data_IF_427133687371
#
_entry.id   IF_427133687371
#
_cell.length_a   1.000
_cell.length_b   1.000
_cell.length_c   1.000
_cell.angle_alpha   90.00
_cell.angle_beta   90.00
_cell.angle_gamma   90.00
#
_symmetry.space_group_name_H-M   'P 1'
#
loop_
_entity.id
_entity.type
_entity.pdbx_description
1 polymer ?
#
# COMPACT_ATOMS: atom_id res chain seq x y z
N UNK A 1 9.00 -2.65 -24.14
CA UNK A 1 8.28 -1.74 -24.20
C UNK A 1 9.03 -0.25 -24.59
N UNK A 2 8.36 0.95 -25.11
CA UNK A 2 8.86 2.24 -25.65
C UNK A 2 8.02 3.22 -24.97
N UNK A 3 8.58 3.96 -24.50
CA UNK A 3 8.01 5.17 -24.02
C UNK A 3 8.57 6.49 -24.34
N UNK A 4 7.78 7.34 -25.33
CA UNK A 4 7.97 8.78 -25.88
C UNK A 4 7.40 9.62 -24.84
N UNK A 5 8.00 10.24 -24.63
CA UNK A 5 8.25 11.92 -23.30
C UNK A 5 7.88 13.17 -24.48
N UNK A 6 6.78 13.57 -24.62
CA UNK A 6 6.61 14.68 -25.19
C UNK A 6 6.55 15.98 -23.95
N UNK A 7 7.49 16.70 -24.33
CA UNK A 7 7.97 18.34 -22.65
C UNK A 7 8.61 19.13 -23.46
N UNK A 8 8.09 20.57 -22.81
CA UNK A 8 9.01 21.42 -23.37
C UNK A 8 10.76 21.81 -22.62
N UNK A 9 10.82 20.58 -21.53
CA UNK A 9 12.45 20.91 -20.88
C UNK A 9 13.08 19.54 -20.99
N UNK A 10 13.38 18.98 -22.02
CA UNK A 10 14.34 17.67 -22.17
C UNK A 10 15.13 17.73 -21.01
N UNK A 11 15.97 18.54 -20.57
CA UNK A 11 17.35 18.29 -20.00
C UNK A 11 17.06 17.93 -18.20
N UNK A 12 15.57 18.79 -18.11
CA UNK A 12 15.30 17.76 -16.77
C UNK A 12 15.29 16.49 -16.69
N UNK A 13 15.38 15.58 -17.76
CA UNK A 13 15.06 14.01 -17.76
C UNK A 13 16.81 13.48 -17.65
N UNK A 14 18.15 13.84 -17.98
CA UNK A 14 18.87 13.48 -17.53
C UNK A 14 19.61 13.07 -16.81
N UNK A 15 19.35 13.35 -15.36
CA UNK A 15 19.46 12.70 -14.38
C UNK A 15 18.81 11.51 -13.86
N UNK A 16 17.20 11.37 -14.62
CA UNK A 16 16.48 10.27 -14.54
C UNK A 16 16.69 9.53 -15.31
N UNK A 17 17.02 9.73 -16.69
CA UNK A 17 17.50 8.60 -17.68
C UNK A 17 18.90 7.81 -17.60
N UNK A 18 19.98 8.40 -16.74
CA UNK A 18 21.62 8.52 -16.76
C UNK A 18 21.87 8.18 -15.12
N UNK A 19 20.79 7.43 -14.18
CA UNK A 19 20.67 7.04 -13.09
C UNK A 19 20.23 5.48 -12.56
N UNK A 20 20.87 5.05 -11.15
CA UNK A 20 20.15 3.73 -11.39
C UNK A 20 19.07 2.95 -11.84
N UNK A 21 18.07 1.95 -11.59
CA UNK A 21 17.52 1.39 -12.11
C UNK A 21 17.11 1.78 -13.61
N UNK A 22 16.47 2.86 -13.98
CA UNK A 22 16.38 3.13 -15.09
C UNK A 22 17.72 3.59 -15.80
N UNK A 23 18.73 3.23 -15.70
CA UNK A 23 20.07 3.90 -16.62
C UNK A 23 19.80 2.00 -17.23
N UNK A 24 19.94 1.34 -16.09
CA UNK A 24 20.27 -0.01 -16.11
C UNK A 24 19.18 -0.81 -17.16
N UNK A 25 18.02 -0.26 -16.71
CA UNK A 25 17.04 -0.71 -17.90
C UNK A 25 17.29 -0.13 -19.27
N UNK A 26 17.69 0.64 -19.51
CA UNK A 26 17.79 1.35 -21.00
C UNK A 26 19.17 0.54 -21.35
N UNK A 27 20.29 0.33 -20.33
CA UNK A 27 21.49 -0.04 -21.02
C UNK A 27 21.16 -1.64 -21.40
N UNK A 28 20.66 -2.17 -20.65
CA UNK A 28 19.89 -4.02 -20.84
C UNK A 28 19.01 -4.04 -22.34
N UNK A 29 18.56 -2.73 -22.69
CA UNK A 29 17.13 -2.83 -23.81
C UNK A 29 15.93 -3.54 -23.34
N UNK A 30 15.71 -3.28 -21.97
CA UNK A 30 14.66 -3.42 -21.56
C UNK A 30 13.23 -2.76 -21.79
N UNK A 31 13.59 -1.73 -21.35
CA UNK A 31 13.18 -0.65 -22.12
C UNK A 31 13.70 0.62 -22.78
N UNK A 32 12.93 1.26 -23.61
CA UNK A 32 13.09 2.27 -24.45
C UNK A 32 12.20 3.89 -24.49
N UNK A 33 12.76 4.40 -23.83
CA UNK A 33 12.64 5.83 -23.49
C UNK A 33 13.18 6.86 -23.93
N UNK A 34 12.43 8.42 -24.76
CA UNK A 34 12.79 8.72 -25.68
C UNK A 34 12.01 10.22 -25.16
N UNK A 35 12.73 11.35 -25.20
CA UNK A 35 12.21 12.49 -24.70
C UNK A 35 12.79 13.25 -25.87
N UNK A 36 11.04 14.28 -26.14
CA UNK A 36 10.47 14.86 -27.80
C UNK A 36 10.66 16.03 -27.06
N UNK A 37 11.22 16.79 -27.35
CA UNK A 37 11.29 18.19 -27.54
C UNK A 37 9.52 18.98 -28.21
N UNK A 38 8.43 19.38 -27.57
CA UNK A 38 7.18 19.68 -28.68
C UNK A 38 7.80 20.78 -29.49
N UNK A 39 8.74 21.75 -29.17
CA UNK A 39 9.40 23.01 -29.91
C UNK A 39 9.44 22.03 -31.41
N UNK A 40 10.21 20.96 -31.33
CA UNK A 40 10.52 20.50 -32.66
C UNK A 40 9.21 20.06 -33.70
N UNK A 41 8.38 20.03 -33.19
CA UNK A 41 7.32 19.85 -34.10
C UNK A 41 6.45 21.45 -34.04
N UNK A 42 7.11 22.54 -33.69
CA UNK A 42 6.21 23.69 -34.42
C UNK A 42 6.46 24.42 -35.49
N UNK A 43 5.37 24.60 -36.16
CA UNK A 43 5.29 25.35 -37.41
C UNK A 43 5.57 26.74 -37.54
N UNK A 44 5.94 27.15 -36.16
CA UNK A 44 6.51 28.82 -36.07
C UNK A 44 8.02 28.64 -36.25
N UNK A 45 8.38 29.64 -37.09
CA UNK A 45 9.49 29.96 -37.35
C UNK A 45 10.99 30.49 -35.96
N UNK A 46 9.98 30.79 -35.03
CA UNK A 46 10.45 30.94 -33.18
C UNK A 46 10.27 29.45 -32.39
N UNK A 47 9.78 28.47 -32.99
CA UNK A 47 9.72 27.59 -32.45
C UNK A 47 8.34 27.64 -31.15
N UNK A 48 7.62 29.10 -31.13
CA UNK A 48 6.56 29.19 -30.30
C UNK A 48 5.68 27.68 -30.65
N UNK A 49 4.94 27.38 -29.17
CA UNK A 49 4.10 26.32 -28.99
C UNK A 49 3.44 26.18 -27.96
N UNK A 50 2.86 27.66 -27.15
CA UNK A 50 2.32 28.13 -26.13
C UNK A 50 1.34 30.02 -26.71
N UNK A 51 -0.05 29.74 -26.85
CA UNK A 51 -0.43 31.12 -27.00
C UNK A 51 -1.60 31.78 -25.66
N UNK A 52 -1.82 32.89 -25.60
CA UNK A 52 -2.89 33.07 -24.84
C UNK A 52 -4.06 32.52 -24.94
N UNK A 53 -4.78 32.60 -23.51
CA UNK A 53 -6.53 31.71 -24.02
C UNK A 53 -7.23 33.01 -24.31
N UNK A 54 -8.47 31.63 -25.39
CA UNK A 54 -9.76 32.31 -25.73
C UNK A 54 -10.61 33.03 -23.96
N UNK A 55 -11.28 34.18 -24.58
CA UNK A 55 -11.79 34.43 -23.60
C UNK A 55 -11.03 35.74 -22.13
N UNK A 56 -9.70 35.71 -21.95
CA UNK A 56 -9.25 36.65 -21.40
C UNK A 56 -8.18 34.90 -20.05
N UNK A 57 -7.53 35.66 -18.98
CA UNK A 57 -7.47 34.94 -18.08
C UNK A 57 -5.70 35.78 -18.00
N UNK A 58 -4.95 35.08 -16.91
CA UNK A 58 -3.32 35.24 -16.82
C UNK A 58 -3.14 33.66 -17.49
N UNK A 59 -1.60 33.91 -18.00
CA UNK A 59 -1.10 33.02 -18.28
C UNK A 59 -0.93 32.87 -20.00
N UNK A 60 -0.32 31.53 -20.08
CA UNK A 60 -0.30 30.70 -21.35
C UNK A 60 -1.06 29.16 -21.35
N UNK A 61 -1.41 28.74 -22.87
CA UNK A 61 -1.69 27.50 -23.09
C UNK A 61 -0.44 26.81 -24.37
N UNK A 62 -0.39 25.46 -24.14
CA UNK A 62 0.06 24.95 -25.25
C UNK A 62 -0.71 24.87 -26.18
N UNK A 63 -0.97 24.87 -27.29
CA UNK A 63 -1.19 25.49 -28.72
C UNK A 63 -1.67 23.70 -29.21
N UNK A 64 -2.71 23.63 -29.86
CA UNK A 64 -3.03 21.88 -30.56
C UNK A 64 -1.41 21.56 -31.75
N UNK A 65 -1.05 22.47 -32.90
CA UNK A 65 -0.35 22.31 -33.53
C UNK A 65 0.76 21.52 -33.34
N UNK A 66 1.82 21.63 -32.63
CA UNK A 66 3.00 21.19 -32.25
C UNK A 66 2.78 19.43 -31.40
N UNK A 67 1.35 19.69 -30.68
CA UNK A 67 1.47 18.68 -30.06
C UNK A 67 0.30 17.19 -31.07
N UNK A 68 0.02 17.69 -31.82
CA UNK A 68 -1.09 17.24 -32.97
C UNK A 68 0.03 16.63 -34.18
N UNK A 69 0.88 17.32 -34.24
CA UNK A 69 2.17 16.60 -35.26
C UNK A 69 2.83 15.84 -34.28
N UNK A 70 3.03 16.00 -33.31
CA UNK A 70 3.90 14.95 -32.93
C UNK A 70 3.35 14.02 -32.20
N UNK A 71 2.24 14.04 -32.01
CA UNK A 71 1.36 12.60 -31.43
C UNK A 71 1.13 11.81 -32.98
N UNK A 72 0.83 12.65 -33.99
CA UNK A 72 0.67 11.75 -35.22
C UNK A 72 2.10 11.43 -35.58
N UNK A 73 2.91 11.72 -35.85
CA UNK A 73 4.73 11.45 -35.95
C UNK A 73 4.72 10.07 -35.26
N UNK A 74 4.59 10.00 -34.11
CA UNK A 74 4.96 9.06 -33.25
C UNK A 74 3.89 8.24 -32.80
N UNK A 75 2.95 8.18 -33.13
CA UNK A 75 1.40 7.43 -32.63
C UNK A 75 1.87 5.55 -33.88
N UNK A 76 1.51 4.61 -33.73
CA UNK A 76 1.28 3.75 -33.87
C UNK A 76 0.02 2.91 -33.66
N UNK A 77 0.00 1.64 -34.15
CA UNK A 77 -1.39 0.93 -33.86
C UNK A 77 -1.47 0.52 -32.36
N UNK A 78 -0.37 0.09 -31.59
CA UNK A 78 -0.67 -0.19 -30.56
C UNK A 78 -0.43 1.18 -29.51
N UNK A 79 -0.51 1.86 -29.88
CA UNK A 79 0.08 3.27 -28.37
C UNK A 79 -1.18 3.66 -27.97
N UNK A 80 -0.49 3.50 -26.44
CA UNK A 80 -1.23 4.66 -25.65
C UNK A 80 -1.05 6.11 -25.40
N UNK A 81 -1.97 7.20 -25.78
CA UNK A 81 -1.69 8.59 -25.89
C UNK A 81 -2.24 8.96 -23.75
N UNK A 82 -1.19 9.49 -23.04
CA UNK A 82 -1.55 9.95 -22.07
C UNK A 82 -1.31 11.10 -21.48
N UNK A 83 -2.54 12.42 -21.07
CA UNK A 83 -2.30 13.40 -20.43
C UNK A 83 -1.74 13.38 -19.20
N UNK A 84 -1.10 14.15 -18.79
CA UNK A 84 -0.80 14.10 -17.71
C UNK A 84 -1.40 15.35 -16.98
N UNK A 85 -2.22 15.52 -16.29
CA UNK A 85 -3.54 16.84 -15.69
C UNK A 85 -3.89 15.82 -14.40
N UNK A 86 -3.98 17.55 -13.29
CA UNK A 86 -4.42 16.82 -12.38
C UNK A 86 -6.09 16.76 -12.23
N UNK A 87 -6.84 16.91 -13.63
CA UNK A 87 -7.92 16.52 -14.00
C UNK A 87 -8.27 14.69 -14.01
N UNK A 88 -7.11 13.87 -14.20
CA UNK A 88 -6.83 12.97 -14.71
C UNK A 88 -7.17 12.00 -13.56
N UNK A 89 -7.45 10.66 -13.86
CA UNK A 89 -7.39 9.44 -12.82
C UNK A 89 -6.70 9.54 -11.98
N UNK A 90 -6.31 9.28 -10.62
CA UNK A 90 -5.22 9.45 -9.65
C UNK A 90 -4.45 8.17 -10.07
N UNK A 91 -2.66 8.39 -10.44
CA UNK A 91 -2.28 7.27 -10.14
C UNK A 91 -1.93 6.39 -9.05
N UNK A 92 -1.81 4.59 -9.73
CA UNK A 92 -1.68 4.06 -8.64
C UNK A 92 -1.04 2.70 -9.28
N UNK A 93 -0.53 1.77 -8.22
CA UNK A 93 -0.04 0.50 -8.51
C UNK A 93 -0.81 0.06 -9.36
N UNK A 94 -1.93 -0.39 -9.51
CA UNK A 94 -3.15 -1.16 -10.14
C UNK A 94 -2.47 -0.40 -11.91
N UNK A 95 -2.86 0.89 -11.64
CA UNK A 95 -2.73 1.50 -13.12
C UNK A 95 -0.90 1.03 -13.65
N UNK A 96 -0.12 1.46 -12.70
CA UNK A 96 1.52 0.86 -13.20
C UNK A 96 1.54 -0.20 -13.49
N UNK A 97 0.50 -1.52 -13.39
CA UNK A 97 1.00 -3.15 -13.51
C UNK A 97 0.31 -2.50 -14.57
N UNK A 98 -1.36 -2.39 -15.36
CA UNK A 98 -2.18 -2.04 -16.00
C UNK A 98 -1.06 -1.48 -17.73
N UNK A 99 -0.43 -0.11 -17.39
CA UNK A 99 0.11 0.36 -18.42
C UNK A 99 1.65 -0.47 -18.47
N UNK A 100 2.13 -1.03 -17.92
CA UNK A 100 3.38 -2.18 -17.71
C UNK A 100 3.43 -2.92 -18.85
N UNK A 101 2.14 -3.15 -19.17
CA UNK A 101 2.06 -4.33 -20.64
C UNK A 101 1.52 -3.71 -21.99
N UNK A 102 1.30 -2.15 -21.59
CA UNK A 102 1.32 -1.74 -23.14
C UNK A 102 3.03 -1.84 -24.15
N UNK A 103 2.71 -1.85 -24.89
CA UNK A 103 4.08 -2.04 -26.33
C UNK A 103 4.53 -0.89 -26.53
N UNK A 104 3.81 0.55 -26.51
CA UNK A 104 4.45 1.79 -26.61
C UNK A 104 3.25 2.99 -25.72
N UNK A 105 3.80 3.79 -25.15
CA UNK A 105 2.83 4.86 -24.56
C UNK A 105 3.84 6.11 -24.83
N UNK A 106 2.54 7.25 -25.65
CA UNK A 106 3.27 8.63 -25.46
C UNK A 106 2.47 9.42 -24.15
N UNK A 107 3.58 9.93 -23.35
CA UNK A 107 3.49 10.85 -22.12
C UNK A 107 3.30 12.00 -22.58
N UNK A 108 2.25 12.77 -22.20
CA UNK A 108 2.37 14.58 -22.83
C UNK A 108 2.50 15.26 -21.46
N UNK A 109 3.67 15.89 -21.34
CA UNK A 109 3.75 17.15 -20.07
C UNK A 109 3.13 18.30 -20.55
N UNK A 110 1.59 18.67 -19.60
CA UNK A 110 0.87 20.18 -19.55
C UNK A 110 2.35 20.93 -18.99
N UNK A 111 2.39 21.91 -19.35
CA UNK A 111 2.99 23.48 -19.08
C UNK A 111 1.94 24.64 -19.06
N UNK A 112 2.05 25.77 -18.24
CA UNK A 112 2.19 26.76 -18.05
C UNK A 112 0.49 26.52 -17.34
N UNK A 113 -0.45 26.86 -17.80
CA UNK A 113 -2.64 26.82 -17.45
C UNK A 113 -2.71 25.43 -18.04
N UNK A 114 -2.10 24.84 -19.11
CA UNK A 114 -2.03 23.73 -19.34
C UNK A 114 -2.24 24.02 -21.12
N UNK A 115 -3.14 22.88 -21.91
CA UNK A 115 -3.19 22.53 -22.96
C UNK A 115 -4.52 23.00 -23.35
N UNK A 116 -4.23 23.12 -24.69
CA UNK A 116 -6.13 23.80 -25.33
C UNK A 116 -6.55 22.40 -25.27
N UNK A 117 -8.06 22.54 -24.87
CA UNK A 117 -8.74 21.73 -24.41
C UNK A 117 -9.13 20.05 -25.42
N UNK A 118 -9.30 20.93 -26.70
CA UNK A 118 -8.94 19.82 -28.09
C UNK A 118 -8.25 19.05 -28.20
N UNK A 119 -6.57 19.17 -27.14
CA UNK A 119 -6.37 18.04 -27.34
C UNK A 119 -6.08 16.90 -26.28
N UNK A 120 -7.24 17.20 -25.31
CA UNK A 120 -7.67 16.11 -24.64
C UNK A 120 -8.90 15.04 -25.83
N UNK A 121 -8.73 15.54 -26.97
CA UNK A 121 -9.08 14.03 -27.98
C UNK A 121 -8.23 13.53 -28.54
N UNK A 122 -7.15 13.45 -28.00
CA UNK A 122 -5.89 12.45 -28.55
C UNK A 122 -5.54 11.72 -27.43
N UNK A 123 -6.07 12.06 -26.50
CA UNK A 123 -5.88 10.98 -25.21
C UNK A 123 -6.73 9.91 -25.25
N UNK A 124 -6.10 8.95 -25.13
CA UNK A 124 -6.80 7.46 -24.35
C UNK A 124 -6.90 7.51 -22.74
N UNK A 125 -6.26 8.16 -22.12
CA UNK A 125 -6.26 8.36 -20.41
C UNK A 125 -5.62 10.06 -20.25
N UNK A 126 -6.39 10.27 -19.28
CA UNK A 126 -5.84 11.36 -18.48
C UNK A 126 -5.18 10.62 -17.07
N UNK A 127 -4.20 11.18 -16.81
CA UNK A 127 -3.89 10.48 -15.35
C UNK A 127 -3.01 11.89 -14.43
N UNK A 128 -3.24 12.27 -12.91
CA UNK A 128 -3.23 12.63 -12.26
C UNK A 128 -2.11 12.31 -11.22
N UNK A 129 -0.74 12.72 -10.49
CA UNK A 129 -0.30 11.67 -9.47
C UNK A 129 -0.22 11.99 -8.47
N UNK A 130 -1.58 13.43 -7.90
CA UNK A 130 -2.16 13.43 -7.21
C UNK A 130 -2.80 15.07 -6.65
N UNK A 131 -3.16 15.01 -6.02
CA UNK A 131 -4.33 15.86 -5.47
C UNK A 131 -3.74 17.47 -5.39
N UNK A 132 -2.82 17.67 -5.72
CA UNK A 132 -1.83 19.18 -5.76
C UNK A 132 -1.52 19.37 -7.12
N UNK A 133 -0.76 20.59 -7.49
CA UNK A 133 -0.51 21.75 -8.80
C UNK A 133 0.86 21.45 -8.81
N UNK A 134 1.31 21.47 -9.91
CA UNK A 134 2.93 21.42 -10.36
C UNK A 134 2.98 21.89 -11.65
N UNK A 135 4.16 22.81 -11.55
CA UNK A 135 4.51 23.95 -12.32
C UNK A 135 4.40 23.40 -14.33
N UNK A 136 4.64 21.36 -13.92
CA UNK A 136 4.58 21.24 -15.48
C UNK A 136 4.38 19.39 -15.10
N UNK A 137 4.33 18.96 -16.28
CA UNK A 137 4.01 17.43 -16.39
C UNK A 137 5.53 16.24 -16.75
N UNK A 138 6.47 16.99 -16.08
CA UNK A 138 7.98 16.15 -16.12
C UNK A 138 8.10 15.29 -15.15
N UNK A 139 7.46 16.06 -13.86
CA UNK A 139 7.95 15.37 -12.77
C UNK A 139 6.75 14.25 -12.51
N UNK A 140 5.35 14.12 -13.09
CA UNK A 140 4.13 13.00 -13.31
C UNK A 140 4.59 12.02 -14.34
N UNK A 141 5.58 12.54 -15.49
CA UNK A 141 6.10 11.89 -16.27
C UNK A 141 7.35 11.11 -15.78
N UNK A 142 8.46 11.34 -15.17
CA UNK A 142 9.19 10.46 -14.82
C UNK A 142 8.58 9.57 -13.61
N UNK A 143 7.75 10.03 -12.50
CA UNK A 143 7.14 8.97 -11.87
C UNK A 143 6.20 7.92 -12.58
N UNK A 144 5.53 7.93 -13.24
CA UNK A 144 5.02 6.94 -13.79
C UNK A 144 5.45 6.30 -14.56
N UNK A 145 6.91 6.66 -15.60
CA UNK A 145 7.90 6.03 -16.03
C UNK A 145 8.50 5.13 -15.15
N UNK A 146 8.95 5.79 -14.07
CA UNK A 146 9.74 4.75 -12.93
C UNK A 146 9.19 3.54 -12.71
N UNK A 147 7.65 3.80 -12.36
CA UNK A 147 7.18 2.74 -11.56
C UNK A 147 6.88 1.59 -12.47
N UNK A 148 6.61 2.51 -14.12
CA UNK A 148 5.78 0.84 -14.96
C UNK A 148 7.14 0.14 -15.40
N UNK A 149 8.48 0.82 -15.43
CA UNK A 149 9.72 0.63 -15.55
C UNK A 149 10.44 -0.59 -14.95
N UNK A 150 10.03 -0.61 -13.11
CA UNK A 150 10.24 -1.56 -12.66
C UNK A 150 9.63 -2.85 -12.65
N UNK A 151 8.10 -2.67 -13.14
CA UNK A 151 7.42 -4.12 -13.31
C UNK A 151 8.02 -4.73 -14.63
N UNK A 152 8.53 -4.14 -15.64
CA UNK A 152 9.14 -4.73 -16.99
C UNK A 152 9.86 -5.88 -16.80
N UNK A 153 9.87 -6.72 -17.39
CA UNK A 153 10.20 -8.41 -17.23
C UNK A 153 12.01 -7.92 -16.95
N UNK A 154 12.20 -8.18 -16.12
CA UNK A 154 13.99 -8.55 -16.06
C UNK A 154 14.53 -7.45 -15.94
N UNK A 155 13.81 -5.65 -15.13
CA UNK A 155 14.45 -4.72 -14.72
C UNK A 155 14.84 -5.19 -13.04
N UNK A 156 13.85 -5.75 -12.29
CA UNK A 156 13.30 -5.84 -10.78
C UNK A 156 13.29 -7.80 -11.09
N UNK A 157 14.37 -8.38 -9.94
CA UNK A 157 13.81 -9.38 -9.49
C UNK A 157 12.24 -10.13 -9.18
N UNK A 158 11.78 -10.68 -9.58
CA UNK A 158 10.24 -11.31 -9.07
C UNK A 158 9.86 -11.30 -8.22
N UNK A 159 10.77 -11.65 -7.15
CA UNK A 159 10.90 -11.64 -5.64
C UNK A 159 10.92 -10.66 -4.68
N UNK A 160 11.65 -9.73 -5.34
CA UNK A 160 11.56 -8.23 -4.83
C UNK A 160 9.90 -7.46 -5.12
N UNK A 161 9.70 -7.67 -6.06
CA UNK A 161 8.16 -6.98 -6.53
C UNK A 161 7.23 -7.88 -5.75
N UNK A 162 7.28 -8.66 -5.70
CA UNK A 162 5.93 -9.82 -5.17
C UNK A 162 5.65 -9.37 -3.15
N UNK A 163 6.55 -8.93 -2.91
CA UNK A 163 6.47 -7.92 -1.43
C UNK A 163 6.44 -6.95 -1.08
N UNK A 164 6.42 -6.22 -2.59
CA UNK A 164 6.17 -4.34 -2.08
C UNK A 164 4.99 -3.74 -1.87
N UNK A 165 4.76 -2.81 -1.15
CA UNK A 165 3.68 -1.58 -0.82
C UNK A 165 2.70 -1.51 -1.98
N UNK A 166 1.47 -2.13 -1.47
CA UNK A 166 0.27 -1.68 -2.11
C UNK A 166 0.15 -2.99 -3.27
N UNK A 167 0.88 -3.86 -3.18
CA UNK A 167 0.79 -5.57 -3.67
C UNK A 167 -0.24 -5.96 -2.51
N UNK A 168 -1.41 -6.68 -3.34
CA UNK A 168 -2.93 -6.62 -2.56
C UNK A 168 -3.38 -5.49 -1.04
N UNK A 169 -3.36 -4.69 -1.61
CA UNK A 169 -3.39 -3.63 -1.30
C UNK A 169 -2.79 -3.63 0.48
N UNK A 170 -1.59 -3.79 0.10
CA UNK A 170 -0.95 -3.85 2.02
C UNK A 170 0.47 -2.99 1.97
N UNK A 171 0.32 -2.66 2.86
CA UNK A 171 2.03 -2.12 2.72
C UNK A 171 2.90 -2.91 3.49
N UNK A 172 3.94 -2.63 3.13
CA UNK A 172 5.10 -3.76 3.25
C UNK A 172 5.63 -3.48 4.54
N UNK A 173 6.16 -4.74 4.77
CA UNK A 173 6.70 -4.94 6.38
C UNK A 173 8.21 -3.81 7.27
N UNK A 174 8.09 -4.10 8.42
CA UNK A 174 9.66 -3.28 8.55
C UNK A 174 10.43 -3.96 8.37
N UNK A 175 11.73 -3.41 7.63
CA UNK A 175 12.94 -4.00 7.50
C UNK A 175 14.02 -3.63 8.05
N UNK A 176 15.28 -4.50 9.03
CA UNK A 176 16.00 -3.92 9.53
C UNK A 176 17.21 -4.56 9.32
N UNK A 177 18.41 -4.29 9.31
CA UNK A 177 19.96 -4.47 8.42
C UNK A 177 21.19 -4.44 9.89
N UNK A 178 22.56 -4.37 9.66
CA UNK A 178 22.89 -4.43 10.91
C UNK A 178 23.50 -2.48 10.78
N UNK A 179 23.41 -2.63 12.38
CA UNK A 179 23.68 -3.57 13.54
C UNK A 179 22.66 -3.91 14.10
N UNK A 180 22.74 -4.92 14.91
CA UNK A 180 21.56 -5.54 15.45
C UNK A 180 21.01 -4.69 16.63
N UNK A 181 21.98 -3.89 17.26
CA UNK A 181 21.20 -3.02 18.19
C UNK A 181 21.75 -1.39 17.65
N UNK A 182 20.97 -0.41 17.75
CA UNK A 182 21.63 1.07 17.10
C UNK A 182 20.47 1.43 18.23
N UNK A 183 21.49 2.58 19.09
CA UNK A 183 21.01 3.98 20.30
C UNK A 183 19.84 2.57 21.20
N UNK A 184 20.01 1.47 21.20
CA UNK A 184 19.07 0.70 22.81
C UNK A 184 17.94 0.28 21.73
N UNK A 185 17.91 0.37 20.44
CA UNK A 185 16.75 -0.12 19.66
C UNK A 185 17.28 -1.48 19.38
N UNK A 186 16.64 -2.93 19.45
CA UNK A 186 16.84 -3.86 18.82
C UNK A 186 16.62 -4.30 17.76
N UNK A 187 17.14 -4.84 16.40
CA UNK A 187 16.37 -5.99 15.59
C UNK A 187 15.58 -6.96 16.52
N UNK A 188 14.06 -7.06 16.34
CA UNK A 188 13.45 -8.20 16.80
C UNK A 188 13.88 -9.56 16.52
N UNK A 189 13.88 -10.36 17.81
CA UNK A 189 14.82 -11.75 17.87
C UNK A 189 14.41 -12.71 17.00
N UNK A 190 12.78 -12.49 16.60
CA UNK A 190 12.44 -13.37 15.25
C UNK A 190 13.15 -13.54 14.16
N UNK A 191 13.45 -12.33 14.04
CA UNK A 191 14.41 -12.34 12.16
C UNK A 191 15.78 -12.73 12.91
N UNK A 192 16.26 -12.98 14.07
CA UNK A 192 17.78 -13.24 13.96
C UNK A 192 17.75 -14.48 14.06
N UNK A 193 16.61 -15.55 14.53
CA UNK A 193 16.61 -17.36 14.12
C UNK A 193 16.63 -18.19 13.62
N UNK A 194 17.09 -17.17 12.45
CA UNK A 194 16.97 -18.09 11.03
C UNK A 194 15.75 -18.95 10.72
N UNK A 195 14.82 -18.88 11.54
CA UNK A 195 13.71 -19.99 10.78
C UNK A 195 12.52 -18.92 9.99
N UNK A 196 12.93 -19.62 8.71
CA UNK A 196 12.32 -18.82 7.75
C UNK A 196 10.31 -18.96 7.92
N UNK A 197 9.62 -19.73 8.32
CA UNK A 197 8.52 -20.37 8.65
C UNK A 197 8.16 -18.96 9.81
N UNK A 198 8.81 -18.86 11.23
CA UNK A 198 8.11 -17.89 11.68
C UNK A 198 8.57 -16.60 11.40
N UNK A 199 9.60 -16.23 10.59
CA UNK A 199 10.28 -14.93 10.02
C UNK A 199 8.94 -14.33 9.13
N UNK A 200 8.54 -15.44 8.14
CA UNK A 200 7.30 -15.30 7.09
C UNK A 200 5.99 -14.93 7.61
N UNK A 201 5.90 -15.50 8.89
CA UNK A 201 4.67 -15.13 9.64
C UNK A 201 4.40 -13.97 10.36
N UNK A 202 5.86 -13.54 10.93
CA UNK A 202 6.29 -12.25 11.02
C UNK A 202 5.72 -11.31 10.29
N UNK A 203 6.55 -11.45 9.17
CA UNK A 203 6.30 -10.25 7.93
C UNK A 203 5.12 -10.09 7.96
N UNK A 204 4.18 -11.18 7.61
CA UNK A 204 2.47 -11.12 7.01
C UNK A 204 1.82 -10.35 8.24
N UNK A 205 2.36 -10.37 9.48
CA UNK A 205 1.70 -10.14 10.67
C UNK A 205 2.03 -8.23 10.63
N UNK A 206 3.02 -8.00 10.40
CA UNK A 206 3.67 -6.92 10.53
C UNK A 206 3.37 -6.19 9.48
N UNK A 207 3.09 -6.58 8.33
CA UNK A 207 2.48 -5.74 6.97
C UNK A 207 0.65 -5.42 7.56
N UNK A 208 0.39 -6.48 7.99
CA UNK A 208 -1.29 -5.89 8.40
C UNK A 208 -1.37 -5.48 9.22
N UNK A 209 -0.48 -4.57 10.66
CA UNK A 209 -0.51 -4.05 11.34
C UNK A 209 -0.17 -2.92 11.32
N UNK A 210 0.87 -2.64 10.61
CA UNK A 210 1.45 -1.50 9.75
C UNK A 210 0.44 -1.02 8.76
N UNK A 211 0.22 -0.97 7.94
CA UNK A 211 -1.76 -1.05 7.31
C UNK A 211 -2.56 -0.79 7.98
N UNK A 212 -2.80 -1.23 8.96
CA UNK A 212 -4.03 -1.14 10.00
C UNK A 212 -3.67 0.44 10.61
N UNK A 213 -2.92 0.41 11.16
CA UNK A 213 -1.95 2.07 11.35
C UNK A 213 -2.28 3.30 10.55
N UNK A 214 -1.37 3.18 9.61
CA UNK A 214 -1.19 4.35 8.68
C UNK A 214 -1.94 4.29 7.71
N UNK A 215 -2.33 3.40 7.10
CA UNK A 215 -3.44 3.48 5.56
C UNK A 215 -4.42 2.45 5.94
N UNK A 216 -5.57 2.29 6.81
CA UNK A 216 -6.74 1.68 7.06
C UNK A 216 -7.53 1.56 5.97
N UNK A 217 -7.59 2.54 4.97
CA UNK A 217 -8.36 3.02 4.16
C UNK A 217 -8.21 1.99 2.82
N UNK A 218 -6.46 1.35 3.02
CA UNK A 218 -6.39 0.26 2.18
C UNK A 218 -6.83 -1.49 2.05
N UNK A 219 -7.30 -1.31 3.49
CA UNK A 219 -7.87 -2.86 3.90
C UNK A 219 -9.10 -3.02 3.79
N UNK A 220 -10.07 -1.73 3.94
CA UNK A 220 -11.45 -0.90 4.21
C UNK A 220 -12.26 -1.72 2.44
N UNK A 221 -11.22 -1.76 1.32
CA UNK A 221 -11.41 -1.86 0.36
C UNK A 221 -11.68 -3.27 -0.67
N UNK A 222 -10.93 -4.02 -0.09
CA UNK A 222 -11.29 -5.37 0.07
C UNK A 222 -12.30 -5.95 -0.66
N UNK A 223 -13.26 -5.58 -1.61
CA UNK A 223 -13.67 -6.72 -2.21
C UNK A 223 -14.12 -7.92 -2.26
N UNK A 224 -14.35 -8.89 -1.95
CA UNK A 224 -14.38 -9.99 -1.72
C UNK A 224 -16.02 -10.77 -2.27
N UNK A 225 -16.04 -11.71 -2.81
CA UNK A 225 -17.20 -12.37 -3.78
C UNK A 225 -17.58 -13.70 -3.76
N UNK A 226 -18.95 -14.09 -3.74
CA UNK A 226 -19.36 -15.48 -3.53
C UNK A 226 -19.97 -15.77 -5.28
N UNK A 227 -19.97 -16.71 -6.12
CA UNK A 227 -21.13 -17.29 -7.12
C UNK A 227 -21.95 -18.06 -6.89
N UNK A 228 -23.25 -17.88 -6.84
CA UNK A 228 -24.56 -18.54 -6.30
C UNK A 228 -24.64 -19.50 -7.79
N UNK A 229 -25.10 -20.71 -7.61
CA UNK A 229 -25.62 -21.44 -9.07
C UNK A 229 -27.05 -21.88 -8.57
N UNK A 230 -28.49 -21.44 -8.71
CA UNK A 230 -29.05 -22.33 -9.84
C UNK A 230 -30.24 -22.06 -9.71
N UNK A 231 -31.30 -21.54 -10.31
CA UNK A 231 -32.56 -22.08 -10.89
C UNK A 231 -32.31 -23.26 -12.16
N UNK A 232 -33.01 -24.84 -12.04
CA UNK A 232 -33.18 -25.35 -12.97
C UNK A 232 -34.15 -24.90 -14.10
N UNK A 233 -34.82 -23.90 -14.37
CA UNK A 233 -35.89 -23.40 -14.74
C UNK A 233 -35.13 -22.05 -15.99
N UNK A 234 -34.60 -21.13 -15.14
CA UNK A 234 -34.33 -20.46 -16.27
C UNK A 234 -32.44 -19.66 -16.34
N UNK A 235 -32.00 -20.26 -15.89
CA UNK A 235 -30.50 -20.55 -16.13
C UNK A 235 -29.58 -19.00 -16.14
N UNK A 236 -30.84 -18.50 -15.19
CA UNK A 236 -30.32 -17.17 -15.32
C UNK A 236 -28.87 -16.98 -13.73
N UNK A 237 -27.81 -16.14 -13.97
CA UNK A 237 -26.75 -16.13 -13.21
C UNK A 237 -26.81 -15.04 -13.09
N UNK A 238 -27.15 -14.85 -10.97
CA UNK A 238 -26.68 -13.67 -10.51
C UNK A 238 -25.41 -13.26 -9.68
N UNK A 239 -24.95 -12.55 -9.69
CA UNK A 239 -23.63 -11.78 -8.79
C UNK A 239 -24.43 -11.16 -7.48
N UNK A 240 -23.90 -11.73 -6.64
CA UNK A 240 -23.73 -10.95 -5.33
C UNK A 240 -22.74 -10.44 -4.12
N UNK A 241 -22.42 -9.34 -4.19
CA UNK A 241 -21.37 -8.47 -3.61
C UNK A 241 -21.76 -8.70 -1.96
N UNK A 242 -21.22 -9.86 -1.12
CA UNK A 242 -21.89 -9.97 0.15
C UNK A 242 -21.48 -8.59 0.96
N UNK A 243 -20.23 -7.47 0.60
CA UNK A 243 -20.22 -6.45 1.12
C UNK A 243 -21.56 -5.71 1.27
N UNK A 244 -22.40 -5.78 0.18
CA UNK A 244 -23.60 -5.47 0.71
C UNK A 244 -24.41 -5.73 1.58
N UNK A 245 -24.32 -6.72 2.10
CA UNK A 245 -24.82 -7.15 3.58
C UNK A 245 -24.60 -7.16 4.53
N UNK A 246 -23.86 -6.59 5.35
CA UNK A 246 -23.48 -6.53 6.60
C UNK A 246 -24.23 -7.20 7.42
N UNK A 247 -23.52 -8.00 8.07
CA UNK A 247 -23.71 -9.48 9.01
C UNK A 247 -24.06 -10.53 9.00
N UNK A 248 -23.78 -10.86 7.74
CA UNK A 248 -23.42 -12.58 7.29
C UNK A 248 -22.16 -13.30 8.01
N UNK A 249 -22.32 -14.41 8.52
CA UNK A 249 -21.21 -15.70 8.33
C UNK A 249 -21.71 -16.48 7.74
N UNK A 250 -21.24 -17.14 6.96
CA UNK A 250 -21.20 -18.44 6.06
C UNK A 250 -20.72 -19.46 5.81
N UNK A 251 -20.81 -20.50 6.46
CA UNK A 251 -19.99 -22.19 7.13
C UNK A 251 -19.99 -23.27 5.59
N UNK A 252 -19.08 -23.30 4.68
CA UNK A 252 -19.50 -24.30 3.79
C UNK A 252 -19.35 -25.88 4.74
N UNK A 253 -20.42 -26.82 3.66
CA UNK A 253 -20.02 -27.64 4.44
C UNK A 253 -19.58 -28.78 3.98
N UNK A 254 -18.75 -28.48 2.57
CA UNK A 254 -18.17 -29.67 2.51
C UNK A 254 -16.43 -29.26 1.65
N UNK A 255 -15.68 -30.60 1.46
CA UNK A 255 -14.46 -30.35 0.59
C UNK A 255 -13.96 -28.96 -0.33
N UNK A 256 -13.14 -27.81 0.18
CA UNK A 256 -12.94 -26.88 -0.55
C UNK A 256 -12.23 -27.23 -2.14
N UNK A 257 -12.16 -28.36 -2.58
CA UNK A 257 -11.33 -29.28 -3.57
C UNK A 257 -12.03 -29.28 -4.80
N UNK A 258 -13.33 -28.66 -4.80
CA UNK A 258 -14.27 -28.65 -5.95
C UNK A 258 -15.00 -27.61 -6.22
N UNK A 259 -14.63 -26.55 -7.56
CA UNK A 259 -14.41 -25.37 -7.79
C UNK A 259 -15.70 -24.94 -7.76
N UNK A 260 -16.90 -25.68 -7.78
CA UNK A 260 -17.82 -25.23 -8.20
C UNK A 260 -19.42 -26.01 -7.03
N UNK A 261 -19.86 -24.97 -6.36
CA UNK A 261 -21.26 -24.78 -5.71
C UNK A 261 -21.04 -25.09 -4.52
N UNK A 262 -21.42 -24.01 -3.73
CA UNK A 262 -21.82 -24.03 -2.23
C UNK A 262 -23.44 -24.72 -1.82
N UNK A 263 -23.80 -25.18 -1.51
CA UNK A 263 -25.46 -24.89 -0.64
C UNK A 263 -25.42 -24.05 0.86
N UNK A 264 -26.68 -23.26 1.04
CA UNK A 264 -26.23 -22.98 2.30
C UNK A 264 -27.93 -23.12 2.79
N UNK A 265 -27.87 -23.83 3.61
CA UNK A 265 -29.13 -24.59 4.91
C UNK A 265 -29.77 -23.92 5.34
N UNK A 266 -29.27 -22.48 5.99
CA UNK A 266 -29.35 -21.70 7.12
C UNK A 266 -28.54 -20.49 6.79
N UNK A 267 -29.77 -19.40 7.14
CA UNK A 267 -29.26 -17.67 6.86
C UNK A 267 -29.61 -16.91 8.24
N UNK A 268 -28.80 -16.41 8.55
CA UNK A 268 -29.05 -16.07 10.20
C UNK A 268 -29.10 -14.06 10.19
N UNK A 269 -29.38 -13.32 9.86
CA UNK A 269 -29.22 -12.29 10.24
C UNK A 269 -29.39 -11.16 10.96
N UNK A 270 -28.19 -10.91 11.38
CA UNK A 270 -27.99 -10.32 12.74
C UNK A 270 -27.45 -8.85 12.31
N UNK A 271 -27.86 -7.94 13.40
CA UNK A 271 -27.44 -5.82 13.02
C UNK A 271 -25.75 -6.07 13.38
N UNK A 272 -25.40 -5.59 12.66
CA UNK A 272 -23.84 -4.61 12.66
C UNK A 272 -23.75 -4.22 14.01
N UNK A 273 -24.57 -3.24 14.65
CA UNK A 273 -24.61 -2.96 15.75
C UNK A 273 -24.67 -3.77 16.77
N UNK A 274 -25.35 -4.38 16.62
CA UNK A 274 -25.63 -5.92 17.80
C UNK A 274 -24.47 -6.70 18.20
N UNK A 275 -23.68 -7.06 16.78
CA UNK A 275 -22.52 -7.57 16.67
C UNK A 275 -21.31 -6.85 17.37
N UNK A 276 -21.03 -5.60 16.73
CA UNK A 276 -20.45 -5.31 17.73
C UNK A 276 -20.46 -4.59 18.88
N UNK A 277 -21.83 -4.60 19.69
CA UNK A 277 -21.76 -4.45 20.83
C UNK A 277 -21.27 -5.82 21.49
N UNK A 278 -21.71 -7.01 21.22
CA UNK A 278 -21.36 -7.79 21.81
C UNK A 278 -19.57 -8.33 21.55
N UNK A 279 -18.72 -7.89 20.43
CA UNK A 279 -17.54 -7.94 20.45
C UNK A 279 -16.96 -7.11 21.27
N UNK A 280 -17.70 -5.58 21.81
CA UNK A 280 -17.05 -4.43 22.56
C UNK A 280 -17.40 -5.46 23.88
N UNK A 281 -18.66 -5.31 24.61
CA UNK A 281 -18.47 -6.74 25.74
C UNK A 281 -17.56 -7.12 26.51
N UNK A 282 -17.21 -8.45 24.88
CA UNK A 282 -16.21 -9.66 24.97
C UNK A 282 -14.98 -8.73 25.59
N UNK A 283 -14.60 -7.89 24.37
CA UNK A 283 -13.24 -7.40 24.51
C UNK A 283 -12.82 -6.43 25.77
N UNK A 284 -13.56 -6.02 26.09
CA UNK A 284 -14.06 -5.17 27.43
C UNK A 284 -13.48 -5.83 28.61
N UNK A 285 -14.41 -7.24 29.03
CA UNK A 285 -13.99 -7.85 29.88
C UNK A 285 -12.84 -8.50 30.16
N UNK A 286 -12.73 -9.15 28.86
CA UNK A 286 -11.02 -9.62 29.02
C UNK A 286 -9.89 -8.72 29.46
N UNK A 287 -9.98 -7.76 28.46
CA UNK A 287 -8.93 -6.25 28.57
C UNK A 287 -8.78 -5.82 29.86
N UNK A 288 -10.12 -5.79 30.56
CA UNK A 288 -10.01 -5.81 32.37
C UNK A 288 -9.42 -6.75 33.38
N UNK A 289 -9.68 -7.87 32.60
CA UNK A 289 -8.74 -8.82 33.72
C UNK A 289 -7.46 -8.69 33.62
N UNK A 290 -6.60 -8.76 32.18
CA UNK A 290 -5.19 -8.25 31.68
C UNK A 290 -4.97 -7.05 32.50
N UNK A 291 -5.62 -5.94 32.77
CA UNK A 291 -5.29 -4.72 33.83
C UNK A 291 -5.82 -4.96 34.83
N UNK A 292 -6.48 -5.90 35.52
CA UNK A 292 -6.72 -5.84 37.06
C UNK A 292 -5.02 -7.06 37.33
N UNK A 293 -4.89 -7.77 36.68
CA UNK A 293 -3.90 -8.57 36.93
C UNK A 293 -2.49 -7.66 36.59
N UNK A 294 -2.15 -7.00 36.08
CA UNK A 294 -1.38 -6.04 35.59
C UNK A 294 -0.97 -5.34 36.84
N UNK A 295 -2.43 -4.52 37.75
CA UNK A 295 -2.28 -3.83 38.41
C UNK A 295 -2.15 -4.24 39.79
N UNK A 296 -2.37 -5.97 39.88
CA UNK A 296 -1.87 -6.38 40.95
C UNK A 296 -0.25 -6.53 41.01
N UNK A 297 0.27 -6.88 39.49
CA UNK A 297 2.15 -7.21 39.53
C UNK A 297 2.90 -6.00 39.50
N UNK A 298 2.04 -4.31 39.65
CA UNK A 298 2.37 -3.40 40.15
C UNK A 298 3.15 -3.56 41.13
N UNK A 299 2.29 -4.37 42.08
CA UNK A 299 2.86 -4.01 43.61
C UNK A 299 3.23 -5.24 44.40
N UNK A 300 3.82 -5.93 43.51
CA UNK A 300 4.72 -6.94 44.10
C UNK A 300 6.27 -6.05 43.03
N UNK A 301 7.43 -6.29 43.55
CA UNK A 301 8.85 -5.35 43.21
C UNK A 301 9.93 -6.51 42.38
N UNK A 302 9.65 -8.01 42.87
CA UNK A 302 10.64 -9.32 41.89
C UNK A 302 9.61 -10.53 41.22
N UNK A 303 8.12 -10.02 41.22
CA UNK A 303 7.64 -10.91 40.13
C UNK A 303 7.65 -10.94 38.83
N UNK A 304 9.09 -11.71 38.15
CA UNK A 304 9.26 -11.79 36.55
C UNK A 304 8.57 -12.95 35.99
N UNK A 305 8.17 -14.20 36.77
CA UNK A 305 7.51 -15.13 35.98
C UNK A 305 6.00 -14.52 36.04
N UNK A 306 5.20 -14.14 37.34
CA UNK A 306 4.08 -13.33 36.67
C UNK A 306 3.76 -12.24 35.31
N UNK A 307 4.91 -11.29 35.81
CA UNK A 307 4.96 -10.90 34.49
C UNK A 307 5.09 -10.94 33.25
N UNK A 308 6.11 -11.98 32.88
CA UNK A 308 6.01 -12.63 31.45
C UNK A 308 4.82 -13.43 31.32
N UNK A 309 4.40 -14.58 31.87
CA UNK A 309 3.05 -15.06 32.44
C UNK A 309 2.23 -13.77 31.34
N UNK A 310 1.50 -12.56 31.83
CA UNK A 310 0.99 -11.64 31.73
C UNK A 310 1.15 -10.91 30.37
N UNK A 311 2.49 -11.05 30.17
CA UNK A 311 3.19 -10.61 28.38
C UNK A 311 2.41 -11.29 27.66
N UNK A 312 2.74 -12.52 27.44
CA UNK A 312 2.33 -13.38 27.00
C UNK A 312 1.08 -13.83 26.29
N UNK A 313 0.03 -13.86 27.56
CA UNK A 313 -1.69 -13.44 27.61
C UNK A 313 -1.77 -12.42 27.03
N UNK A 314 -1.05 -10.73 27.25
CA UNK A 314 -1.25 -9.84 26.88
C UNK A 314 -1.40 -9.79 24.95
N UNK A 315 0.20 -10.28 24.63
CA UNK A 315 -0.03 -10.77 23.29
C UNK A 315 -0.51 -11.58 22.29
N UNK A 316 -1.21 -12.56 23.22
CA UNK A 316 -2.06 -13.75 22.63
C UNK A 316 -3.51 -13.07 22.22
N UNK A 317 -3.78 -11.77 23.06
CA UNK A 317 -5.21 -11.36 23.35
C UNK A 317 -5.32 -10.74 22.24
N UNK A 318 -4.30 -9.63 22.23
CA UNK A 318 -4.14 -8.61 20.74
C UNK A 318 -4.33 -9.51 19.29
N UNK A 319 -3.81 -10.50 19.47
CA UNK A 319 -3.54 -10.95 17.63
C UNK A 319 -4.96 -12.03 17.75
N UNK A 320 -5.37 -12.28 18.77
CA UNK A 320 -6.72 -12.55 19.04
C UNK A 320 -7.97 -11.38 18.41
N UNK A 321 -7.84 -10.50 19.04
CA UNK A 321 -8.81 -9.21 18.96
C UNK A 321 -8.41 -8.89 17.13
N UNK A 322 -7.17 -8.87 16.79
CA UNK A 322 -6.87 -8.38 15.53
C UNK A 322 -7.88 -9.45 14.46
N UNK A 323 -6.98 -10.87 14.41
CA UNK A 323 -7.79 -11.53 13.87
C UNK A 323 -9.48 -11.87 14.04
N UNK A 324 -9.91 -12.15 14.82
CA UNK A 324 -11.55 -12.39 15.23
C UNK A 324 -12.22 -11.01 15.58
N UNK A 325 -11.72 -10.15 15.67
CA UNK A 325 -12.80 -8.66 15.95
C UNK A 325 -12.48 -8.01 15.76
N UNK A 326 -11.54 -7.52 14.97
CA UNK A 326 -11.43 -5.95 14.18
C UNK A 326 -12.46 -6.31 12.83
N UNK A 327 -12.97 -7.23 12.26
CA UNK A 327 -14.35 -6.90 10.90
C UNK A 327 -15.03 -6.24 11.44
N UNK A 328 -15.52 -6.66 12.56
CA UNK A 328 -16.84 -6.08 13.55
C UNK A 328 -16.54 -5.14 14.36
N UNK A 329 -15.63 -4.19 14.40
CA UNK A 329 -15.82 -2.66 15.20
C UNK A 329 -15.48 -1.57 14.75
N UNK A 330 -15.89 -0.42 15.42
CA UNK A 330 -16.10 0.62 14.33
C UNK A 330 -14.25 1.16 14.64
N UNK A 331 -14.20 2.36 14.11
CA UNK A 331 -12.62 2.92 13.91
C UNK A 331 -11.94 3.58 14.83
N UNK A 332 -12.41 4.42 15.68
CA UNK A 332 -12.37 5.12 16.37
C UNK A 332 -12.19 3.82 17.57
N UNK A 333 -12.96 2.50 17.92
CA UNK A 333 -12.89 1.82 18.69
C UNK A 333 -11.59 0.71 18.91
N UNK A 334 -11.69 0.39 17.37
CA UNK A 334 -10.23 -0.63 17.40
C UNK A 334 -8.95 0.09 17.53
N UNK A 335 -8.96 1.64 17.27
CA UNK A 335 -7.84 2.50 17.75
C UNK A 335 -7.53 2.39 19.04
N UNK A 336 -8.88 2.78 19.74
CA UNK A 336 -8.22 2.57 21.21
C UNK A 336 -8.11 1.62 21.83
N UNK A 337 -8.19 0.16 21.47
CA UNK A 337 -8.90 -1.21 22.26
C UNK A 337 -7.03 -1.33 21.71
N UNK A 338 -6.74 -1.26 20.71
CA UNK A 338 -5.12 -1.86 19.89
C UNK A 338 -3.96 -0.87 20.87
N UNK A 339 -4.18 0.22 20.83
CA UNK A 339 -3.51 1.49 21.83
C UNK A 339 -3.57 0.76 23.02
N UNK A 340 -4.47 0.94 24.03
CA UNK A 340 -4.76 0.28 25.08
C UNK A 340 -4.13 -0.82 25.51
N UNK A 341 -4.20 -1.75 24.58
CA UNK A 341 -3.07 -3.51 25.28
C UNK A 341 -1.91 -3.22 24.30
N UNK A 342 -1.29 -2.17 23.50
CA UNK A 342 -0.17 -2.32 23.29
C UNK A 342 0.77 -1.41 24.18
N UNK A 343 0.01 -0.44 24.92
CA UNK A 343 0.59 -0.10 26.21
C UNK A 343 1.05 -0.72 27.59
N UNK A 344 -0.05 -1.55 27.42
CA UNK A 344 -0.03 -2.64 28.62
C UNK A 344 1.14 -3.95 27.92
N UNK A 345 1.49 -4.30 27.11
CA UNK A 345 2.30 -4.92 26.35
C UNK A 345 3.76 -4.89 26.52
N UNK A 346 4.21 -3.11 26.21
CA UNK A 346 5.16 -2.20 26.13
C UNK A 346 5.29 -2.03 27.81
N UNK A 347 4.53 -1.88 28.66
CA UNK A 347 5.25 -1.41 29.92
C UNK A 347 5.02 -3.00 30.94
N UNK A 348 4.82 -3.58 30.61
CA UNK A 348 5.31 -5.63 30.91
C UNK A 348 6.69 -5.59 30.35
N UNK A 349 7.09 -5.17 29.32
CA UNK A 349 8.67 -5.32 28.59
C UNK A 349 9.33 -4.81 28.99
N UNK A 350 8.77 -3.11 29.65
CA UNK A 350 9.53 -2.34 30.62
C UNK A 350 10.31 -3.24 31.94
N UNK A 351 9.30 -3.61 32.73
CA UNK A 351 9.27 -4.15 33.68
C UNK A 351 10.37 -5.28 33.88
N UNK A 352 10.19 -6.10 32.78
CA UNK A 352 10.94 -7.26 32.63
C UNK A 352 12.34 -6.98 32.75
N UNK A 353 12.75 -5.77 31.63
CA UNK A 353 14.20 -5.51 32.08
C UNK A 353 14.69 -4.80 32.86
N UNK A 354 13.68 -3.93 33.90
CA UNK A 354 14.27 -3.59 34.99
C UNK A 354 14.67 -4.62 35.74
N UNK A 355 13.57 -5.52 35.83
CA UNK A 355 13.53 -6.91 37.34
C UNK A 355 14.99 -7.62 36.50
N UNK A 356 15.12 -7.32 35.33
CA UNK A 356 16.79 -8.57 35.08
C UNK A 356 18.55 -7.65 35.39
N UNK A 357 18.04 -5.95 35.03
CA UNK A 357 18.92 -5.05 35.73
C UNK A 357 19.49 -5.08 37.40
N UNK A 358 17.79 -5.29 37.69
CA UNK A 358 18.14 -5.42 38.94
C UNK A 358 18.54 -6.56 39.25
N UNK A 359 18.50 -7.94 38.80
CA UNK A 359 19.33 -9.05 39.13
C UNK A 359 20.71 -9.41 38.80
N UNK A 360 20.96 -8.60 37.93
CA UNK A 360 22.37 -8.52 37.06
C UNK A 360 23.77 -7.56 38.51
N UNK A 361 22.36 -6.24 39.06
CA UNK A 361 23.79 -5.67 40.28
C UNK A 361 23.53 -6.44 41.31
N UNK A 362 22.42 -7.05 41.79
CA UNK A 362 22.85 -7.92 42.99
C UNK A 362 23.85 -8.83 43.12
N UNK A 363 23.92 -9.64 42.15
CA UNK A 363 24.33 -10.74 41.71
C UNK A 363 26.03 -10.46 41.59
N UNK A 364 26.22 -9.01 41.02
CA UNK A 364 27.72 -8.12 40.76
C UNK A 364 27.26 -7.76 42.36
N UNK A 365 27.00 -7.47 43.17
CA UNK A 365 27.37 -7.05 44.84
C UNK A 365 27.78 -8.08 45.95
N UNK A 366 27.10 -8.92 45.44
CA UNK A 366 27.28 -10.83 46.15
C UNK A 366 28.63 -10.75 45.62
N UNK A 367 29.13 -10.67 44.53
CA UNK A 367 30.83 -11.25 44.21
C UNK A 367 31.96 -10.51 44.43
N UNK A 368 31.24 -9.26 44.87
CA UNK A 368 32.37 -8.01 45.67
C UNK A 368 32.19 -8.12 47.40
N UNK A 369 31.32 -9.03 47.46
CA UNK A 369 31.51 -8.89 49.32
C UNK A 369 32.29 -10.14 49.54
N UNK A 370 32.23 -11.37 48.48
CA UNK A 370 33.08 -12.63 48.53
C UNK A 370 33.93 -12.72 48.48
N UNK A 371 35.16 -11.43 48.01
CA UNK A 371 36.44 -11.18 47.53
C UNK A 371 36.84 -10.79 49.00
#
# INVERSE_FOLDING_TARGET
MKIDILTLFPQMFNGFLNESIIKRALENKKVEILIRNIRDYSKDKHQKVDDTPYGGGAGMVLMCQPIFDAVKDLKQENTKVVLLTPQGVTYNQKLAETLSKDEHLILICGHYEGFDERISSLADMEISIGDYVLTGGELPAMVITDSITRLVEGVIEKESIANESFIEDLLDYPTYTKPREYEGMKVPDVLLNGNHKEIEKWRQTEKMIKTLEKRPDLVKNKKTGYVLIRNHKTQEVSYFEYTKINGLEITPKNDPRRDDIISINKMIIIKKSFIEKIAKIRINKKLGIILNEFNNLLLSEDDDEGTAALLGEAVKYRDYIISTYIKYLGEEYRHQILKQIQIVIKELNRRLNLIAELKEKTNEDYEHKTR
#
